data_IF_052210413372
#
_entry.id   IF_052210413372
#
_cell.length_a   1.000
_cell.length_b   1.000
_cell.length_c   1.000
_cell.angle_alpha   90.00
_cell.angle_beta   90.00
_cell.angle_gamma   90.00
#
_symmetry.space_group_name_H-M   'P 1'
#
loop_
_entity.id
_entity.type
_entity.pdbx_description
1 polymer ?
#
# COMPACT_ATOMS: atom_id res chain seq x y z
N UNK A 1 21.20 -39.69 6.98
CA UNK A 1 22.15 -37.86 7.16
C UNK A 1 20.90 -37.38 7.06
N UNK A 2 20.37 -37.07 8.35
CA UNK A 2 19.20 -36.06 8.25
C UNK A 2 19.86 -34.30 7.73
N UNK A 3 19.28 -33.63 6.79
CA UNK A 3 19.38 -32.54 6.29
C UNK A 3 19.51 -31.80 7.43
N UNK A 4 20.89 -30.81 7.54
CA UNK A 4 21.26 -30.20 8.58
C UNK A 4 19.98 -29.35 8.42
N UNK A 5 19.42 -28.34 9.96
CA UNK A 5 18.41 -27.75 10.23
C UNK A 5 19.35 -26.50 9.68
N UNK A 6 19.01 -25.79 8.38
CA UNK A 6 19.25 -24.73 7.83
C UNK A 6 18.16 -23.89 7.22
N UNK A 7 18.18 -22.72 8.07
CA UNK A 7 17.20 -21.51 7.78
C UNK A 7 17.54 -20.91 6.76
N UNK A 8 16.66 -20.32 5.86
CA UNK A 8 16.78 -19.13 4.83
C UNK A 8 16.17 -18.14 5.35
N UNK A 9 16.58 -17.11 5.03
CA UNK A 9 15.86 -15.69 5.24
C UNK A 9 16.37 -14.95 4.23
N UNK A 10 15.41 -13.81 3.24
CA UNK A 10 15.46 -12.88 2.39
C UNK A 10 15.60 -11.32 2.77
N UNK A 11 16.86 -11.05 2.62
CA UNK A 11 16.62 -9.48 3.18
C UNK A 11 16.90 -8.36 1.92
N UNK A 12 16.01 -7.48 1.61
CA UNK A 12 15.89 -6.74 0.73
C UNK A 12 16.64 -5.11 0.51
N UNK A 13 17.94 -4.94 0.19
CA UNK A 13 18.50 -3.61 0.33
C UNK A 13 17.21 -2.41 -0.34
N UNK A 14 17.52 -1.63 0.56
CA UNK A 14 16.59 -0.26 0.36
C UNK A 14 16.64 0.21 -1.37
N UNK A 15 17.51 0.15 -2.07
CA UNK A 15 18.02 0.19 -3.24
C UNK A 15 17.74 -0.24 -4.34
N UNK A 16 17.46 -2.15 -4.19
CA UNK A 16 17.04 -2.93 -4.53
C UNK A 16 15.59 -2.84 -5.36
N UNK A 17 15.16 -2.00 -5.66
CA UNK A 17 13.99 -1.79 -6.07
C UNK A 17 13.82 0.00 -6.94
N UNK A 18 13.83 0.49 -8.06
CA UNK A 18 13.88 1.07 -8.78
C UNK A 18 12.71 1.77 -9.35
N UNK A 19 12.78 3.02 -9.65
CA UNK A 19 11.63 3.69 -10.12
C UNK A 19 11.24 3.22 -11.78
N UNK A 20 11.80 2.74 -12.76
CA UNK A 20 12.40 2.27 -13.68
C UNK A 20 11.69 1.06 -13.77
N UNK A 21 11.92 0.18 -12.76
CA UNK A 21 11.30 -1.32 -12.58
C UNK A 21 9.60 -0.98 -12.36
N UNK A 22 9.64 -0.33 -11.56
CA UNK A 22 7.98 -0.33 -11.10
C UNK A 22 7.13 0.24 -12.12
N UNK A 23 8.36 1.19 -13.14
CA UNK A 23 6.87 1.91 -14.54
C UNK A 23 7.47 0.89 -15.55
N UNK A 24 8.22 -0.36 -15.53
CA UNK A 24 8.18 -1.29 -16.51
C UNK A 24 7.33 -2.61 -16.30
N UNK A 25 6.84 -2.27 -15.06
CA UNK A 25 6.18 -3.56 -14.09
C UNK A 25 4.31 -3.36 -14.35
N UNK A 26 3.97 -4.66 -14.71
CA UNK A 26 2.48 -5.14 -14.20
C UNK A 26 2.33 -5.67 -12.84
N UNK A 27 1.60 -4.67 -12.04
CA UNK A 27 1.94 -4.95 -10.23
C UNK A 27 0.15 -5.04 -9.80
N UNK A 28 -0.24 -5.90 -9.57
CA UNK A 28 -0.97 -6.40 -9.20
C UNK A 28 -1.18 -5.68 -7.55
N UNK A 29 -2.18 -5.08 -6.80
CA UNK A 29 -2.34 -4.93 -5.87
C UNK A 29 -3.74 -6.02 -5.23
N UNK A 30 -3.93 -6.75 -4.33
CA UNK A 30 -4.09 -8.01 -3.99
C UNK A 30 -4.78 -8.24 -2.42
N UNK A 31 -5.54 -8.64 -2.13
CA UNK A 31 -5.46 -9.26 -0.73
C UNK A 31 -4.73 -10.85 -0.72
N UNK A 32 -4.31 -11.12 0.32
CA UNK A 32 -3.72 -12.18 0.77
C UNK A 32 -2.71 -13.23 -0.22
N UNK A 33 -2.38 -12.45 -1.28
CA UNK A 33 -1.87 -12.63 -2.58
C UNK A 33 -2.83 -13.62 -3.56
N UNK A 34 -4.01 -13.46 -3.41
CA UNK A 34 -5.31 -14.19 -4.38
C UNK A 34 -5.81 -13.42 -5.48
N UNK A 35 -5.49 -13.19 -6.90
CA UNK A 35 -5.43 -12.29 -7.57
C UNK A 35 -6.71 -11.98 -8.05
N UNK A 36 -8.37 -13.28 -7.48
CA UNK A 36 -9.38 -12.83 -7.22
C UNK A 36 -9.64 -11.88 -6.58
N UNK A 37 -8.86 -11.19 -5.72
CA UNK A 37 -9.01 -9.96 -4.55
C UNK A 37 -8.46 -8.79 -4.84
N UNK A 38 -8.74 -8.10 -6.49
CA UNK A 38 -7.71 -7.39 -6.69
C UNK A 38 -8.20 -5.87 -5.93
N UNK A 39 -7.65 -5.15 -5.36
CA UNK A 39 -7.76 -4.14 -4.69
C UNK A 39 -7.15 -2.78 -5.43
N UNK A 40 -5.77 -2.88 -6.32
CA UNK A 40 -5.51 -2.03 -7.22
C UNK A 40 -4.45 -2.26 -8.17
N UNK A 41 -4.31 -1.59 -9.09
CA UNK A 41 -3.25 -2.08 -10.22
C UNK A 41 -2.52 -0.62 -10.84
N UNK A 42 -1.28 -1.54 -10.85
CA UNK A 42 -0.39 -0.36 -11.89
C UNK A 42 0.19 -1.12 -12.69
N UNK A 43 -0.31 -1.24 -14.54
CA UNK A 43 0.36 -1.50 -15.75
C UNK A 43 1.06 -0.50 -16.05
N UNK A 44 2.48 -0.62 -16.20
CA UNK A 44 3.69 0.17 -16.57
C UNK A 44 3.53 1.30 -15.86
N UNK A 45 3.40 1.89 -14.66
CA UNK A 45 3.51 3.12 -14.46
C UNK A 45 1.98 3.76 -14.43
N UNK A 46 0.92 3.33 -14.49
CA UNK A 46 0.06 3.59 -14.96
C UNK A 46 -1.30 2.83 -14.02
N UNK A 47 -2.62 3.34 -13.45
CA UNK A 47 -3.52 2.76 -13.13
C UNK A 47 -3.83 3.23 -11.96
N UNK A 48 -4.68 2.79 -10.77
CA UNK A 48 -5.14 2.87 -9.36
C UNK A 48 -4.28 2.73 -8.12
N UNK A 49 -3.05 1.90 -8.39
CA UNK A 49 -1.87 2.01 -7.82
C UNK A 49 -0.94 3.29 -7.87
N UNK A 50 -0.31 4.12 -7.07
CA UNK A 50 0.40 4.88 -6.85
C UNK A 50 1.23 4.26 -6.20
N UNK A 51 2.70 4.74 -6.69
CA UNK A 51 4.08 4.44 -5.78
C UNK A 51 4.79 5.67 -5.74
N UNK A 52 5.56 5.61 -4.78
CA UNK A 52 7.17 6.56 -4.29
C UNK A 52 8.09 6.04 -3.70
N UNK A 53 9.05 6.11 -4.04
CA UNK A 53 10.77 5.49 -3.29
C UNK A 53 11.60 6.52 -2.72
N UNK A 54 11.37 5.98 -1.59
CA UNK A 54 12.33 6.89 -0.75
C UNK A 54 13.60 5.84 0.40
N UNK A 55 13.67 6.80 1.48
CA UNK A 55 15.05 6.28 2.22
C UNK A 55 14.95 4.68 2.75
N UNK A 56 13.29 4.47 3.22
CA UNK A 56 13.14 3.31 3.51
C UNK A 56 12.58 2.11 2.45
N UNK A 57 12.30 2.88 1.56
CA UNK A 57 12.04 1.48 0.24
C UNK A 57 10.44 2.11 -0.68
N UNK A 58 9.95 1.25 -0.85
CA UNK A 58 8.74 1.66 -2.02
C UNK A 58 7.64 1.60 -1.00
N UNK A 59 7.37 3.17 -1.05
CA UNK A 59 5.38 3.33 -0.22
C UNK A 59 4.76 3.16 -1.67
N UNK A 60 3.03 2.47 -1.24
CA UNK A 60 2.61 2.52 -2.24
C UNK A 60 1.13 3.44 -1.45
N UNK A 61 0.46 4.01 -2.57
CA UNK A 61 -0.80 4.44 -2.32
C UNK A 61 -2.10 3.62 -3.33
N UNK A 62 -3.59 3.61 -2.68
CA UNK A 62 -4.56 3.55 -4.23
C UNK A 62 -5.99 3.79 -2.84
N UNK A 63 -6.80 4.15 -3.89
CA UNK A 63 -7.98 4.40 -3.36
C UNK A 63 -8.94 3.55 -3.00
N UNK A 64 -9.46 2.72 -2.25
CA UNK A 64 -9.79 1.19 -1.65
C UNK A 64 -11.16 1.22 -2.50
N UNK A 65 -11.35 0.43 -3.53
CA UNK A 65 -12.39 0.00 -4.46
C UNK A 65 -13.50 0.13 -3.94
N UNK A 66 -14.85 0.83 -4.58
CA UNK A 66 -15.80 0.63 -3.80
C UNK A 66 -16.69 -0.85 -3.85
N UNK A 67 -16.39 -2.03 -3.28
CA UNK A 67 -16.45 -3.30 -3.45
C UNK A 67 -16.30 -4.38 -2.07
N UNK A 68 -16.72 -5.10 -2.41
CA UNK A 68 -16.69 -6.19 -1.06
C UNK A 68 -15.64 -6.32 -0.46
N UNK A 69 -14.86 -6.29 -1.46
CA UNK A 69 -13.47 -6.59 -1.18
C UNK A 69 -11.89 -5.10 -0.83
N UNK A 70 -13.14 -4.59 -1.01
CA UNK A 70 -12.55 -2.94 -1.10
C UNK A 70 -12.76 -2.37 0.71
N UNK A 71 -14.18 -3.06 0.97
CA UNK A 71 -14.64 -2.93 2.60
C UNK A 71 -14.06 -3.88 3.25
N UNK A 72 -13.83 -4.82 2.66
CA UNK A 72 -13.25 -5.89 3.74
C UNK A 72 -11.81 -5.95 3.53
N UNK A 73 -10.90 -5.12 2.82
CA UNK A 73 -9.34 -4.72 2.72
C UNK A 73 -9.26 -3.73 4.01
N UNK A 74 -10.31 -2.66 3.99
CA UNK A 74 -10.04 -1.67 5.18
C UNK A 74 -10.57 -2.09 6.33
N UNK A 75 -11.70 -2.69 6.43
CA UNK A 75 -12.17 -3.27 8.05
C UNK A 75 -11.05 -4.08 8.55
N UNK A 76 -10.07 -4.61 7.69
CA UNK A 76 -9.01 -5.80 8.56
C UNK A 76 -7.88 -4.60 8.85
N UNK A 77 -7.35 -4.00 7.83
CA UNK A 77 -6.45 -2.62 8.76
C UNK A 77 -7.00 -2.12 9.55
N UNK A 78 -8.07 -1.53 9.49
CA UNK A 78 -8.75 -0.68 10.65
C UNK A 78 -8.42 -1.77 11.83
N UNK A 79 -9.02 -2.98 11.70
CA UNK A 79 -9.01 -3.16 13.29
C UNK A 79 -7.57 -3.93 13.52
N UNK A 80 -6.82 -4.00 12.44
CA UNK A 80 -5.05 -4.54 12.56
C UNK A 80 -5.20 -5.59 12.26
N UNK A 81 -5.68 -6.58 12.20
CA UNK A 81 -5.62 -8.15 11.32
C UNK A 81 -4.82 -8.05 10.06
N UNK A 82 -4.59 -7.20 9.66
CA UNK A 82 -4.18 -6.92 8.52
C UNK A 82 -3.27 -5.58 8.22
N UNK A 83 -2.18 -5.61 8.96
CA UNK A 83 -1.73 -4.35 9.35
C UNK A 83 0.51 -4.84 8.25
N UNK A 84 0.06 -5.95 7.76
CA UNK A 84 1.53 -5.70 6.64
C UNK A 84 0.93 -6.36 5.44
N UNK A 85 2.58 -6.11 4.71
CA UNK A 85 2.41 -5.97 2.87
C UNK A 85 3.26 -7.37 2.76
N UNK A 86 3.02 -7.93 1.61
CA UNK A 86 4.06 -8.97 0.63
C UNK A 86 3.94 -7.82 -0.58
N UNK A 87 5.17 -9.00 -1.64
CA UNK A 87 5.06 -8.84 -2.47
C UNK A 87 6.04 -9.71 -3.12
N UNK A 88 5.75 -10.01 -4.75
CA UNK A 88 6.26 -11.17 -5.35
C UNK A 88 6.97 -10.44 -6.66
N UNK A 89 8.45 -10.71 -6.82
CA UNK A 89 9.44 -10.18 -7.46
C UNK A 89 10.35 -11.82 -7.95
N UNK A 90 11.13 -10.81 -9.06
CA UNK A 90 11.83 -11.61 -10.09
C UNK A 90 13.64 -10.98 -9.35
N UNK A 91 14.37 -12.05 -9.51
CA UNK A 91 16.15 -11.33 -9.30
C UNK A 91 16.05 -12.61 -10.10
N UNK A 92 18.06 -12.29 -9.79
CA UNK A 92 19.50 -13.31 -10.73
C UNK A 92 19.64 -13.76 -9.37
N UNK A 93 19.39 -15.28 -8.94
CA UNK A 93 19.26 -15.48 -7.78
C UNK A 93 21.26 -16.55 -7.41
N UNK A 94 21.46 -16.84 -8.91
CA UNK A 94 22.44 -16.82 -9.25
C UNK A 94 23.70 -16.11 -10.17
N UNK A 95 23.36 -14.76 -9.54
CA UNK A 95 24.28 -13.66 -10.07
C UNK A 95 24.90 -12.78 -8.45
N UNK A 96 26.01 -13.28 -8.44
CA UNK A 96 26.32 -12.45 -6.68
C UNK A 96 26.09 -10.64 -6.98
N UNK A 97 25.60 -10.05 -8.38
CA UNK A 97 25.66 -8.46 -8.41
C UNK A 97 24.22 -8.70 -8.30
N UNK A 98 23.22 -9.13 -7.99
CA UNK A 98 21.78 -9.47 -8.05
C UNK A 98 21.50 -9.69 -6.42
N UNK A 99 22.44 -11.21 -5.88
CA UNK A 99 22.16 -11.68 -4.82
C UNK A 99 23.16 -12.08 -3.82
N UNK A 100 23.32 -11.43 -2.89
CA UNK A 100 24.60 -11.89 -2.31
C UNK A 100 24.21 -12.87 -1.62
N UNK A 101 24.94 -14.24 -1.31
CA UNK A 101 24.59 -15.30 -0.23
C UNK A 101 25.29 -15.41 1.05
N UNK A 102 24.88 -15.16 1.87
CA UNK A 102 26.08 -15.35 3.42
C UNK A 102 25.47 -16.43 3.84
N UNK A 103 26.24 -17.41 4.69
CA UNK A 103 26.09 -18.64 5.55
C UNK A 103 26.57 -18.12 6.71
N UNK A 104 25.79 -18.38 7.76
CA UNK A 104 26.05 -18.17 9.09
C UNK A 104 25.80 -19.41 10.09
N UNK A 105 26.59 -19.57 11.33
CA UNK A 105 25.95 -20.45 12.29
C UNK A 105 25.04 -19.49 13.70
N UNK A 106 24.00 -19.92 13.89
CA UNK A 106 22.86 -18.75 15.31
C UNK A 106 21.90 -20.22 15.73
N UNK A 107 22.71 -20.61 16.94
CA UNK A 107 21.91 -21.29 17.93
C UNK A 107 21.98 -22.53 17.44
N UNK A 108 23.60 -23.50 16.54
CA UNK A 108 23.36 -24.90 16.06
C UNK A 108 23.03 -24.97 14.91
N UNK A 109 22.17 -23.87 14.40
CA UNK A 109 21.53 -24.40 12.75
C UNK A 109 22.68 -23.73 12.15
N UNK A 110 22.26 -23.86 10.61
CA UNK A 110 22.74 -23.06 9.40
C UNK A 110 22.00 -21.87 9.09
N UNK A 111 22.16 -20.57 9.43
CA UNK A 111 21.31 -19.73 8.46
C UNK A 111 22.06 -19.08 7.32
N UNK A 112 21.17 -19.13 6.54
CA UNK A 112 21.53 -18.63 5.14
C UNK A 112 20.93 -17.60 4.83
N UNK A 113 21.50 -16.75 4.47
CA UNK A 113 21.07 -15.23 4.17
C UNK A 113 21.13 -14.73 3.03
N UNK A 114 20.00 -14.58 2.04
CA UNK A 114 20.05 -13.89 0.51
C UNK A 114 19.87 -12.63 0.55
N UNK A 115 21.08 -11.61 0.51
CA UNK A 115 20.65 -10.58 0.19
C UNK A 115 20.61 -9.64 -0.95
N UNK A 116 18.91 -9.33 -1.20
CA UNK A 116 18.79 -8.60 -2.58
C UNK A 116 19.10 -7.59 -2.82
N UNK A 117 19.90 -7.53 -3.75
CA UNK A 117 20.71 -5.92 -4.24
C UNK A 117 19.78 -4.94 -4.82
N UNK A 118 19.50 -6.22 -6.23
CA UNK A 118 19.10 -5.37 -7.44
C UNK A 118 17.45 -6.36 -7.90
N UNK A 119 16.22 -6.07 -8.09
CA UNK A 119 14.97 -6.91 -8.28
C UNK A 119 15.37 -6.46 -10.03
N UNK A 120 14.49 -7.37 -10.53
CA UNK A 120 14.38 -7.26 -11.90
C UNK A 120 12.79 -7.30 -12.32
N UNK A 121 11.95 -6.99 -11.77
CA UNK A 121 10.67 -6.80 -12.06
C UNK A 121 9.53 -7.76 -10.59
N UNK A 122 8.59 -6.83 -10.52
CA UNK A 122 7.34 -6.74 -9.38
C UNK A 122 6.01 -6.85 -10.10
N UNK A 123 5.75 -8.09 -9.76
CA UNK A 123 4.39 -8.70 -10.11
C UNK A 123 3.24 -8.57 -9.07
N UNK A 124 3.20 -8.97 -7.94
CA UNK A 124 1.97 -8.33 -7.33
C UNK A 124 2.80 -8.09 -5.70
N UNK A 125 1.61 -7.10 -5.11
CA UNK A 125 1.92 -6.35 -4.32
C UNK A 125 0.64 -7.03 -3.37
N UNK A 126 0.73 -7.12 -1.77
CA UNK A 126 -0.65 -7.95 -1.17
C UNK A 126 -0.85 -6.72 0.29
N UNK A 127 -2.01 -7.01 0.78
CA UNK A 127 -2.42 -6.45 2.06
C UNK A 127 -2.58 -7.77 3.08
N UNK A 128 -1.64 -8.58 3.92
CA UNK A 128 -1.76 -9.62 4.47
C UNK A 128 -1.69 -9.09 5.94
N UNK A 129 -2.51 -10.13 7.04
CA UNK A 129 -1.94 -10.04 8.07
C UNK A 129 -0.80 -11.54 8.81
N UNK A 130 0.05 -11.47 7.51
CA UNK A 130 1.36 -12.37 7.46
C UNK A 130 2.15 -12.07 6.71
N UNK A 131 2.93 -10.57 6.98
CA UNK A 131 3.98 -10.36 5.73
C UNK A 131 5.14 -11.13 6.01
N UNK A 132 5.65 -11.50 4.41
CA UNK A 132 7.12 -12.16 4.57
C UNK A 132 7.85 -11.65 4.97
N UNK A 133 8.43 -10.07 5.08
CA UNK A 133 8.51 -8.76 5.61
C UNK A 133 8.40 -7.98 6.65
N UNK A 134 8.48 -8.11 7.47
CA UNK A 134 8.24 -7.95 9.54
C UNK A 134 8.18 -6.35 9.58
N UNK A 135 8.91 -6.15 8.44
CA UNK A 135 9.52 -3.96 8.76
C UNK A 135 8.14 -3.44 7.55
N UNK A 136 7.64 -4.29 6.83
CA UNK A 136 6.15 -3.45 6.27
C UNK A 136 5.26 -3.21 6.85
N UNK A 137 4.78 -2.54 6.78
CA UNK A 137 3.49 -1.31 7.37
C UNK A 137 2.35 -1.57 6.11
N UNK A 138 0.95 -1.35 6.57
CA UNK A 138 0.28 -0.79 5.62
C UNK A 138 -0.84 -0.15 6.47
N UNK A 139 -1.34 0.99 6.60
CA UNK A 139 -2.35 2.06 7.07
C UNK A 139 -3.41 2.51 6.55
N UNK A 140 -4.53 2.35 7.18
CA UNK A 140 -5.99 3.32 6.35
C UNK A 140 -6.17 4.48 6.63
N UNK A 141 -6.19 5.32 5.78
CA UNK A 141 -6.37 6.60 5.97
C UNK A 141 -7.52 6.98 5.74
N UNK A 142 -8.51 6.90 6.78
CA UNK A 142 -10.19 7.52 6.52
C UNK A 142 -10.13 9.42 5.96
N UNK A 143 -10.58 9.36 5.09
CA UNK A 143 -11.30 10.73 4.95
C UNK A 143 -12.19 11.76 6.18
N UNK A 144 -12.23 10.82 7.16
CA UNK A 144 -13.51 11.11 8.69
C UNK A 144 -11.99 12.26 9.11
N UNK A 145 -10.51 11.69 9.05
CA UNK A 145 -10.20 12.91 10.27
C UNK A 145 -9.94 13.70 9.40
N UNK A 146 -9.44 14.73 7.90
CA UNK A 146 -9.98 15.82 7.54
C UNK A 146 -11.75 16.15 7.46
N UNK A 147 -12.29 15.33 7.60
CA UNK A 147 -13.93 15.91 7.45
C UNK A 147 -14.18 16.20 8.99
N UNK A 148 -13.73 15.52 9.97
CA UNK A 148 -13.68 16.37 11.75
C UNK A 148 -13.04 17.18 11.98
N UNK A 149 -12.04 17.83 11.38
CA UNK A 149 -11.30 18.95 11.29
C UNK A 149 -11.75 19.93 10.66
N UNK A 150 -12.29 20.22 9.76
CA UNK A 150 -13.43 20.51 8.83
C UNK A 150 -14.56 20.92 9.73
N UNK A 151 -15.40 19.43 10.21
CA UNK A 151 -16.56 19.87 10.70
C UNK A 151 -16.41 20.53 12.25
N UNK A 152 -15.55 20.52 12.81
CA UNK A 152 -14.95 21.49 14.18
C UNK A 152 -15.02 23.32 13.53
N UNK A 153 -14.75 23.37 12.45
CA UNK A 153 -14.95 25.12 11.72
C UNK A 153 -16.62 25.00 11.73
N UNK A 154 -17.44 23.94 11.29
CA UNK A 154 -18.79 24.25 10.99
C UNK A 154 -19.68 24.45 12.18
N UNK A 155 -19.42 23.44 13.24
CA UNK A 155 -19.95 23.43 14.46
C UNK A 155 -20.09 25.15 15.30
N UNK A 156 -19.04 25.54 14.98
CA UNK A 156 -19.05 27.19 15.42
C UNK A 156 -20.50 28.24 15.01
N UNK A 157 -20.66 27.57 13.63
CA UNK A 157 -21.76 28.45 12.80
C UNK A 157 -23.83 28.27 13.49
N UNK A 158 -24.30 29.97 14.37
CA UNK A 158 -25.72 29.48 14.82
C UNK A 158 -26.85 28.53 13.62
N UNK A 159 -27.39 27.86 14.37
CA UNK A 159 -28.27 26.97 13.95
C UNK A 159 -30.03 27.58 13.85
N UNK A 160 -30.22 27.66 12.21
CA UNK A 160 -31.97 27.85 12.01
C UNK A 160 -32.40 26.70 11.52
N UNK A 161 -33.64 26.53 11.99
CA UNK A 161 -34.42 25.25 11.84
C UNK A 161 -35.11 25.07 9.95
N UNK A 162 -35.09 23.55 10.32
CA UNK A 162 -35.39 23.25 8.64
C UNK A 162 -36.22 22.89 7.89
N UNK A 163 -36.68 22.99 7.04
CA UNK A 163 -37.83 22.76 5.72
C UNK A 163 -37.02 21.50 5.03
N UNK A 164 -37.76 20.62 4.50
CA UNK A 164 -36.98 19.40 3.80
C UNK A 164 -36.26 19.50 2.18
N UNK A 165 -36.75 21.17 1.97
CA UNK A 165 -36.84 21.68 0.58
C UNK A 165 -34.75 22.27 0.94
N UNK A 166 -34.65 22.41 2.19
CA UNK A 166 -33.34 23.20 2.94
C UNK A 166 -32.73 21.81 2.93
N UNK A 167 -33.09 20.96 3.45
CA UNK A 167 -32.19 19.41 3.54
C UNK A 167 -31.74 19.00 1.74
N UNK A 168 -32.65 19.03 0.95
CA UNK A 168 -32.16 18.42 -0.39
C UNK A 168 -31.18 19.90 -0.85
N UNK A 169 -31.32 21.19 -0.87
CA UNK A 169 -30.72 22.02 -1.25
C UNK A 169 -28.95 22.03 -0.15
N UNK A 170 -29.37 21.91 1.09
CA UNK A 170 -27.89 21.15 1.20
C UNK A 170 -26.99 20.03 1.16
N UNK A 171 -27.89 18.93 1.07
CA UNK A 171 -27.46 17.83 0.42
C UNK A 171 -26.66 18.08 -1.02
N UNK A 172 -27.14 18.68 -2.22
CA UNK A 172 -26.99 18.89 -2.95
C UNK A 172 -25.67 20.23 -3.16
N UNK A 173 -25.85 21.32 -2.10
CA UNK A 173 -24.78 22.31 -1.78
C UNK A 173 -23.36 21.25 -1.26
N UNK A 174 -23.75 20.41 -0.28
CA UNK A 174 -22.77 19.52 -0.05
C UNK A 174 -22.13 18.96 -1.08
N UNK A 175 -22.62 17.91 -2.22
CA UNK A 175 -22.40 17.37 -3.25
C UNK A 175 -21.13 18.69 -4.49
N UNK A 176 -21.99 19.30 -4.43
CA UNK A 176 -21.15 20.53 -5.01
C UNK A 176 -19.91 21.38 -4.51
N UNK A 177 -19.84 21.48 -3.27
CA UNK A 177 -19.07 22.05 -2.23
C UNK A 177 -17.99 20.39 -2.10
N UNK A 178 -18.37 19.03 -2.31
CA UNK A 178 -17.53 18.21 -2.05
C UNK A 178 -16.77 17.90 -3.61
N UNK A 179 -17.74 18.18 -4.94
CA UNK A 179 -17.14 18.06 -5.89
C UNK A 179 -16.10 19.44 -6.61
N UNK A 180 -16.16 20.75 -5.57
CA UNK A 180 -15.57 21.79 -5.71
C UNK A 180 -13.99 21.58 -4.96
N UNK A 181 -14.29 21.12 -3.82
CA UNK A 181 -12.97 20.65 -3.10
C UNK A 181 -11.97 19.75 -3.61
N UNK A 182 -12.70 18.90 -4.43
CA UNK A 182 -12.38 17.58 -5.26
C UNK A 182 -11.18 18.59 -6.66
N UNK A 183 -11.84 19.28 -7.24
CA UNK A 183 -11.45 20.41 -8.48
C UNK A 183 -10.03 21.27 -7.38
N UNK A 184 -10.46 21.89 -6.25
CA UNK A 184 -9.16 22.32 -5.79
C UNK A 184 -7.82 21.48 -5.42
N UNK A 185 -8.28 20.54 -4.91
CA UNK A 185 -7.29 19.55 -3.96
C UNK A 185 -6.66 18.71 -5.70
N UNK A 186 -7.09 18.57 -7.00
CA UNK A 186 -6.30 18.60 -8.31
C UNK A 186 -5.98 19.46 -9.25
N UNK A 187 -6.29 20.88 -8.03
CA UNK A 187 -5.21 21.84 -8.64
C UNK A 187 -3.95 21.64 -8.53
N UNK A 188 -2.50 22.01 -9.31
CA UNK A 188 -1.02 21.74 -9.38
C UNK A 188 -1.09 22.39 -8.32
N UNK A 189 -0.74 22.66 -6.70
CA UNK A 189 -0.01 23.35 -6.17
C UNK A 189 1.35 23.36 -6.68
N UNK A 190 1.64 24.90 -7.27
CA UNK A 190 3.56 25.34 -7.51
C UNK A 190 3.91 24.64 -5.98
N UNK A 191 5.13 23.98 -6.23
CA UNK A 191 6.49 23.93 -5.99
C UNK A 191 7.31 22.78 -7.00
#
# INVERSE_FOLDING_TARGET
MGKPDAKAREVIDPGAITREILDGSNIAFTLFHDDRLLLARSNKGKGTLSYEIDERGVRFSFEAPHTVDGDKALELVRRGDAAGCSFAFSTHYWDDTFVAREVSKEDGKTLITYRVKIITGVYDMTLTGRPAYPETSAEARDLRSLSEAISRRETDRPHEDGTPEAAAAADEACKEEVAEMRRVANSPLNL
#
